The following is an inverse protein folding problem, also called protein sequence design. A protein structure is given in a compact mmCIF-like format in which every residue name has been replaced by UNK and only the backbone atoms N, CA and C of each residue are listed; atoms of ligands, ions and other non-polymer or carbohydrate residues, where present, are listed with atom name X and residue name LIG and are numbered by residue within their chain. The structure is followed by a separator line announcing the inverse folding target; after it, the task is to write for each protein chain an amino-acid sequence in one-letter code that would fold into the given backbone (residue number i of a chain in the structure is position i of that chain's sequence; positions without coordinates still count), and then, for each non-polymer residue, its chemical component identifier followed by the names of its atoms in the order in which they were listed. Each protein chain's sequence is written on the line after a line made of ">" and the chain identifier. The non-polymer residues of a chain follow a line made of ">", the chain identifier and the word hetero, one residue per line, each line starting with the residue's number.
data_IF_831376041729
#
_entry.id   IF_831376041729
#
_cell.length_a   1.000
_cell.length_b   1.000
_cell.length_c   1.000
_cell.angle_alpha   90.00
_cell.angle_beta   90.00
_cell.angle_gamma   90.00
#
_symmetry.space_group_name_H-M   'P 1'
#
loop_
_entity.id
_entity.type
_entity.pdbx_description
1 polymer ?
#
# COMPACT_ATOMS: atom_id res chain seq x y z
N UNK A 1 -13.48 44.88 -18.37
CA UNK A 1 -14.72 44.72 -17.75
C UNK A 1 -15.77 43.58 -18.77
N UNK A 2 -15.73 42.56 -18.18
CA UNK A 2 -16.94 41.61 -18.51
C UNK A 2 -18.22 41.39 -18.40
N UNK A 3 -19.44 41.62 -19.14
CA UNK A 3 -20.31 41.49 -19.18
C UNK A 3 -20.89 40.64 -17.83
N UNK A 4 -21.68 41.10 -17.25
CA UNK A 4 -22.22 40.14 -15.48
C UNK A 4 -21.92 38.95 -15.94
N UNK A 5 -23.17 38.45 -17.20
CA UNK A 5 -23.65 37.38 -17.36
C UNK A 5 -22.84 36.32 -18.32
N UNK A 6 -21.52 37.05 -18.31
CA UNK A 6 -20.52 36.21 -19.37
C UNK A 6 -19.37 36.03 -18.18
N UNK A 7 -19.24 36.65 -16.94
CA UNK A 7 -18.64 36.93 -16.24
C UNK A 7 -18.57 35.31 -15.18
N UNK A 8 -20.07 34.88 -15.22
CA UNK A 8 -20.07 34.02 -14.13
C UNK A 8 -20.33 32.65 -15.03
N UNK A 9 -19.38 32.68 -16.17
CA UNK A 9 -19.40 31.67 -16.83
C UNK A 9 -17.61 31.57 -17.36
N UNK A 10 -17.21 32.58 -17.91
CA UNK A 10 -15.77 32.40 -18.24
C UNK A 10 -14.63 33.23 -17.08
N UNK A 11 -15.38 33.53 -15.76
CA UNK A 11 -14.21 33.69 -14.57
C UNK A 11 -13.80 32.56 -14.02
N UNK A 12 -15.03 31.66 -13.80
CA UNK A 12 -14.59 29.51 -13.49
C UNK A 12 -13.18 29.75 -14.50
N UNK A 13 -14.08 29.30 -15.36
CA UNK A 13 -13.28 28.76 -17.05
C UNK A 13 -11.73 29.20 -16.61
N UNK A 14 -12.00 30.20 -17.25
CA UNK A 14 -10.24 30.93 -17.43
C UNK A 14 -9.63 30.56 -16.08
N UNK A 15 -10.17 30.90 -14.69
CA UNK A 15 -9.39 30.43 -13.55
C UNK A 15 -8.62 29.11 -13.90
N UNK A 16 -9.36 28.48 -14.02
CA UNK A 16 -9.34 26.80 -14.30
C UNK A 16 -8.31 26.26 -15.05
N UNK A 17 -8.56 26.98 -16.52
CA UNK A 17 -7.61 26.69 -18.08
C UNK A 17 -5.87 27.37 -17.61
N UNK A 18 -6.06 28.48 -16.79
CA UNK A 18 -5.03 29.24 -16.37
C UNK A 18 -3.93 28.39 -15.88
N UNK A 19 -5.10 28.19 -14.60
CA UNK A 19 -4.11 27.38 -13.38
C UNK A 19 -3.90 26.33 -13.52
N UNK A 20 -4.69 25.54 -14.56
CA UNK A 20 -4.36 23.78 -15.14
C UNK A 20 -3.00 24.11 -16.07
N UNK A 21 -3.00 25.16 -17.15
CA UNK A 21 -2.06 25.02 -17.97
C UNK A 21 -1.17 25.71 -16.76
N UNK A 22 -0.65 26.40 -15.70
CA UNK A 22 0.65 26.57 -15.28
C UNK A 22 0.82 25.74 -14.46
N UNK A 23 -0.10 24.53 -13.81
CA UNK A 23 0.41 23.13 -13.70
C UNK A 23 0.66 22.22 -14.14
N UNK A 24 0.41 22.12 -15.12
CA UNK A 24 1.02 21.33 -16.41
C UNK A 24 2.29 21.53 -16.65
N UNK A 25 2.93 22.97 -17.36
CA UNK A 25 3.31 23.75 -18.10
C UNK A 25 4.88 23.61 -16.79
N UNK A 26 4.15 24.62 -15.97
CA UNK A 26 5.27 24.54 -14.49
C UNK A 26 5.34 24.02 -13.45
N UNK A 27 4.48 23.34 -12.51
CA UNK A 27 4.47 22.79 -11.51
C UNK A 27 5.36 20.62 -12.27
N UNK A 28 4.42 20.88 -12.99
CA UNK A 28 4.23 19.44 -14.30
C UNK A 28 5.79 18.51 -14.37
N UNK A 29 6.94 19.49 -14.72
CA UNK A 29 8.32 19.31 -14.88
C UNK A 29 9.28 19.18 -13.94
N UNK A 30 8.71 20.15 -12.94
CA UNK A 30 9.38 19.74 -11.53
C UNK A 30 8.98 18.10 -10.49
N UNK A 31 7.51 18.39 -10.85
CA UNK A 31 7.10 17.07 -10.09
C UNK A 31 7.32 15.50 -11.00
N UNK A 32 7.73 15.83 -11.95
CA UNK A 32 7.96 15.35 -12.78
C UNK A 32 9.69 14.54 -12.41
N UNK A 33 10.61 15.80 -12.68
CA UNK A 33 11.97 15.54 -12.11
C UNK A 33 12.33 14.63 -10.61
N UNK A 34 11.02 15.02 -9.89
CA UNK A 34 11.07 14.48 -7.96
C UNK A 34 10.72 12.85 -8.39
N UNK A 35 10.02 12.69 -9.00
CA UNK A 35 9.21 11.28 -9.49
C UNK A 35 10.15 10.47 -9.65
N UNK A 36 10.99 10.80 -11.35
CA UNK A 36 12.59 10.26 -11.85
C UNK A 36 13.45 9.94 -10.81
N UNK A 37 13.40 10.46 -9.86
CA UNK A 37 14.61 10.34 -9.03
C UNK A 37 14.37 9.36 -7.77
N UNK A 38 12.51 9.69 -7.60
CA UNK A 38 12.30 7.89 -6.66
C UNK A 38 12.04 7.32 -7.19
N UNK A 39 11.92 7.37 -8.75
CA UNK A 39 11.81 6.11 -9.40
C UNK A 39 13.22 5.01 -9.38
N UNK A 40 14.46 6.03 -9.91
CA UNK A 40 15.53 5.19 -9.86
C UNK A 40 15.93 4.96 -8.29
N UNK A 41 15.58 5.79 -7.16
CA UNK A 41 15.66 5.21 -6.11
C UNK A 41 15.40 4.07 -5.59
N UNK A 42 13.81 3.87 -6.23
CA UNK A 42 12.85 2.65 -5.57
C UNK A 42 13.42 1.54 -6.69
N UNK A 43 13.80 1.38 -7.85
CA UNK A 43 14.49 0.80 -8.28
C UNK A 43 15.77 -0.16 -7.74
N UNK A 44 16.39 0.81 -7.45
CA UNK A 44 17.67 0.84 -6.84
C UNK A 44 17.69 -0.06 -5.40
N UNK A 45 16.50 -0.16 -4.85
CA UNK A 45 15.80 -0.60 -3.77
C UNK A 45 15.49 -2.08 -4.66
N UNK A 46 14.60 -2.23 -4.65
CA UNK A 46 13.87 -3.57 -5.46
C UNK A 46 14.96 -4.36 -6.10
N UNK A 47 16.37 -4.38 -6.45
CA UNK A 47 17.36 -5.10 -7.47
C UNK A 47 17.99 -5.01 -6.19
N UNK A 48 18.10 -4.82 -4.55
CA UNK A 48 18.97 -5.09 -3.91
C UNK A 48 18.77 -6.34 -3.63
N UNK A 49 19.89 -8.04 -3.38
CA UNK A 49 19.50 -8.80 -3.68
C UNK A 49 19.12 -9.73 -2.17
N UNK A 50 19.12 -10.79 -1.92
CA UNK A 50 18.61 -11.90 -0.81
C UNK A 50 17.51 -11.03 -0.64
N UNK A 51 16.55 -10.47 -1.17
CA UNK A 51 15.31 -9.79 -0.43
C UNK A 51 15.24 -8.94 -0.37
N UNK A 52 16.54 -8.46 0.58
CA UNK A 52 16.41 -6.86 1.36
C UNK A 52 15.89 -5.91 0.34
N UNK A 53 15.36 -6.15 -0.84
CA UNK A 53 14.86 -4.91 -1.39
C UNK A 53 13.38 -4.90 -0.79
N UNK A 54 12.97 -5.85 -0.77
CA UNK A 54 11.08 -6.59 -0.92
C UNK A 54 11.49 -5.96 0.88
N UNK A 55 12.17 -6.56 1.56
CA UNK A 55 11.99 -6.38 3.61
C UNK A 55 11.52 -4.76 3.23
N UNK A 56 12.60 -3.98 2.84
CA UNK A 56 12.80 -2.42 3.60
C UNK A 56 11.74 -1.39 2.43
N UNK A 57 11.25 -1.93 1.54
CA UNK A 57 9.90 -1.51 1.02
C UNK A 57 8.92 -2.01 1.45
N UNK A 58 8.48 -3.40 1.83
CA UNK A 58 7.65 -3.74 2.84
C UNK A 58 7.06 -3.44 3.91
N UNK A 59 8.44 -3.23 4.47
CA UNK A 59 8.69 -2.67 6.43
C UNK A 59 8.22 -1.13 6.24
N UNK A 60 8.60 -0.17 5.23
CA UNK A 60 8.54 1.00 4.65
C UNK A 60 6.81 1.51 4.71
N UNK A 61 6.35 0.26 3.92
CA UNK A 61 5.19 1.04 3.18
C UNK A 61 4.14 1.41 4.61
N UNK A 62 3.41 0.86 5.57
CA UNK A 62 3.01 0.71 7.23
C UNK A 62 3.29 2.30 7.09
N UNK A 63 4.26 2.90 7.49
CA UNK A 63 4.85 3.74 7.97
C UNK A 63 4.18 4.84 6.56
N UNK A 64 4.94 4.83 5.49
CA UNK A 64 4.08 5.60 4.58
C UNK A 64 3.15 5.62 4.63
N UNK A 65 1.96 4.98 4.73
CA UNK A 65 0.79 4.79 4.98
C UNK A 65 0.40 5.98 6.08
N UNK A 66 1.14 5.58 7.06
CA UNK A 66 0.80 6.14 8.48
C UNK A 66 1.11 8.11 8.32
N UNK A 67 1.50 8.22 7.27
CA UNK A 67 2.00 9.80 6.71
C UNK A 67 1.21 10.31 5.71
N UNK A 68 0.43 9.12 4.70
CA UNK A 68 -0.21 9.72 4.30
C UNK A 68 1.10 9.46 2.74
N UNK A 69 1.96 9.60 2.80
CA UNK A 69 3.38 9.60 1.55
C UNK A 69 3.45 8.37 0.41
N UNK A 70 2.20 7.09 1.26
CA UNK A 70 1.96 6.16 -0.10
C UNK A 70 1.08 5.99 -1.13
N UNK A 71 0.69 7.66 -1.10
CA UNK A 71 -0.02 7.90 -2.66
C UNK A 71 0.66 8.28 -3.67
N UNK A 72 2.06 8.69 -3.27
CA UNK A 72 3.13 9.09 -4.00
C UNK A 72 3.94 7.76 -5.32
N UNK A 73 3.70 6.58 -4.27
CA UNK A 73 4.09 4.75 -5.18
C UNK A 73 3.17 4.45 -6.44
N UNK A 74 2.27 5.25 -6.56
CA UNK A 74 0.59 5.07 -7.42
C UNK A 74 1.75 5.68 -8.95
N UNK A 75 2.39 6.30 -8.63
CA UNK A 75 2.87 7.15 -10.04
C UNK A 75 4.07 6.24 -10.56
N UNK A 76 4.85 6.18 -9.58
CA UNK A 76 6.44 4.87 -10.05
C UNK A 76 5.32 3.55 -10.00
N UNK A 77 4.44 3.17 -9.67
CA UNK A 77 3.92 1.69 -9.95
C UNK A 77 3.46 1.69 -11.22
N UNK A 78 2.84 3.03 -11.74
CA UNK A 78 2.57 3.20 -13.03
C UNK A 78 3.34 3.12 -14.06
N UNK A 79 4.77 4.05 -13.68
CA UNK A 79 5.96 4.18 -14.73
C UNK A 79 6.93 2.85 -14.70
N UNK A 80 6.63 1.85 -13.72
CA UNK A 80 7.72 0.24 -13.48
C UNK A 80 6.96 -0.80 -14.38
N UNK A 81 4.85 -0.41 -14.56
CA UNK A 81 4.29 -1.03 -15.34
C UNK A 81 4.33 -0.69 -16.68
N UNK A 82 4.43 0.52 -16.75
CA UNK A 82 4.46 0.82 -18.40
C UNK A 82 5.63 0.75 -19.19
N UNK A 83 6.97 0.73 -18.23
CA UNK A 83 8.47 0.63 -18.68
C UNK A 83 8.61 -1.23 -19.11
N UNK A 84 8.33 -1.79 -17.99
CA UNK A 84 8.56 -3.00 -17.86
C UNK A 84 7.84 -4.32 -18.33
N UNK A 85 5.94 -3.63 -18.18
CA UNK A 85 5.00 -4.62 -18.16
C UNK A 85 4.95 -5.71 -17.38
N UNK A 86 5.69 -5.27 -15.64
CA UNK A 86 5.17 -5.44 -14.58
C UNK A 86 5.26 -4.23 -13.57
N UNK A 87 4.46 -4.63 -12.71
CA UNK A 87 4.38 -3.99 -11.24
C UNK A 87 5.18 -4.65 -10.07
N UNK A 88 6.23 -4.48 -9.75
CA UNK A 88 6.89 -5.51 -8.58
C UNK A 88 6.74 -4.83 -7.81
N UNK A 89 6.21 -3.57 -7.40
CA UNK A 89 6.36 -2.46 -6.43
C UNK A 89 4.84 -2.93 -5.25
N UNK A 90 4.08 -2.57 -5.83
CA UNK A 90 2.19 -3.28 -5.70
C UNK A 90 2.13 -4.55 -5.04
N UNK A 91 3.33 -5.65 -5.80
CA UNK A 91 3.70 -6.97 -5.24
C UNK A 91 3.75 -6.94 -3.42
N UNK A 92 5.15 -5.81 -3.76
CA UNK A 92 5.60 -5.80 -2.14
C UNK A 92 4.64 -5.31 -1.25
N UNK A 93 4.42 -4.17 -1.33
CA UNK A 93 3.58 -3.30 -0.52
C UNK A 93 2.33 -4.28 -0.18
N UNK A 94 1.42 -4.91 -1.14
CA UNK A 94 0.42 -5.49 -0.48
C UNK A 94 0.66 -6.58 0.30
N UNK A 95 1.15 -7.06 0.86
CA UNK A 95 1.56 -7.35 1.98
C UNK A 95 1.14 -7.20 3.31
N UNK A 96 1.57 -5.59 3.47
CA UNK A 96 0.74 -4.74 4.20
C UNK A 96 -0.95 -5.12 4.70
N UNK A 97 -1.27 -5.15 3.81
CA UNK A 97 -2.78 -5.31 3.81
C UNK A 97 -3.34 -6.73 4.34
N UNK A 98 -2.00 -7.92 3.89
CA UNK A 98 -1.88 -9.50 4.62
C UNK A 98 -1.77 -9.37 6.07
N UNK A 99 -0.53 -8.58 6.89
CA UNK A 99 -0.45 -8.72 7.34
C UNK A 99 -0.99 -8.15 9.12
N UNK A 100 -1.60 -6.82 8.55
CA UNK A 100 -3.25 -5.90 8.85
C UNK A 100 -4.35 -7.28 8.81
N UNK A 101 -4.73 -7.99 8.44
CA UNK A 101 -5.69 -9.06 8.60
C UNK A 101 -5.24 -9.73 9.76
N UNK A 102 -4.05 -10.68 9.69
CA UNK A 102 -3.61 -11.17 10.81
C UNK A 102 -3.47 -10.82 12.19
N UNK A 103 -2.95 -9.31 12.38
CA UNK A 103 -3.08 -8.65 13.23
C UNK A 103 -4.60 -8.58 13.79
N UNK A 104 -5.71 -7.97 12.70
CA UNK A 104 -6.63 -7.22 13.13
C UNK A 104 -7.59 -8.73 13.71
N UNK A 105 -7.49 -9.60 13.06
CA UNK A 105 -8.05 -10.64 13.84
C UNK A 105 -7.32 -11.43 14.54
N UNK A 106 -6.18 -11.10 15.27
CA UNK A 106 -5.90 -11.72 16.38
C UNK A 106 -6.43 -10.54 17.55
N UNK A 107 -6.01 -9.33 17.43
CA UNK A 107 -6.86 -8.70 18.39
C UNK A 107 -8.34 -8.92 18.50
N UNK A 108 -9.10 -9.14 17.65
CA UNK A 108 -10.26 -9.58 17.40
C UNK A 108 -10.99 -10.80 18.71
N UNK A 109 -10.25 -11.91 18.60
CA UNK A 109 -10.03 -13.03 19.24
C UNK A 109 -9.69 -12.94 20.67
N UNK A 110 -8.79 -12.00 20.94
CA UNK A 110 -8.40 -11.96 22.51
C UNK A 110 -9.30 -10.61 23.31
N UNK A 111 -9.72 -9.60 22.19
CA UNK A 111 -10.73 -8.62 22.47
C UNK A 111 -11.78 -8.88 23.71
N UNK A 112 -11.31 -8.27 25.12
CA UNK A 112 -12.44 -8.43 26.01
C UNK A 112 -13.45 -7.90 25.95
N UNK A 113 -13.50 -6.48 25.60
CA UNK A 113 -14.56 -5.64 25.25
C UNK A 113 -15.08 -5.64 24.28
N UNK A 114 -16.62 -5.88 24.25
CA UNK A 114 -17.56 -5.57 23.13
C UNK A 114 -16.93 -4.65 21.71
N UNK A 115 -16.73 -3.27 22.82
CA UNK A 115 -16.31 -1.99 21.85
C UNK A 115 -14.99 -2.63 21.17
N UNK A 116 -13.40 -3.09 21.39
CA UNK A 116 -12.57 -3.21 20.80
C UNK A 116 -13.27 -4.41 19.64
N UNK A 117 -13.67 -5.80 20.36
CA UNK A 117 -14.21 -6.70 19.21
C UNK A 117 -14.75 -5.75 18.55
N UNK A 118 -16.06 -4.94 18.08
CA UNK A 118 -17.00 -4.54 16.96
C UNK A 118 -15.86 -3.69 15.89
N UNK A 119 -14.80 -2.80 16.77
CA UNK A 119 -13.43 -2.25 15.96
C UNK A 119 -12.93 -3.11 15.06
N UNK A 120 -12.02 -3.82 15.99
CA UNK A 120 -10.88 -5.47 15.21
C UNK A 120 -11.86 -6.14 14.28
N UNK A 121 -13.09 -6.53 14.32
CA UNK A 121 -13.99 -6.65 13.61
C UNK A 121 -13.87 -6.16 11.75
N UNK A 122 -14.80 -5.02 12.23
CA UNK A 122 -14.81 -3.80 11.56
C UNK A 122 -13.31 -3.68 10.80
N UNK A 123 -12.38 -3.55 11.32
CA UNK A 123 -11.05 -3.52 10.55
C UNK A 123 -11.28 -4.30 9.77
N UNK A 124 -10.89 -5.52 9.80
CA UNK A 124 -10.72 -6.83 9.80
C UNK A 124 -11.47 -6.93 8.23
N UNK A 125 -12.46 -6.68 7.95
CA UNK A 125 -13.78 -6.85 7.08
C UNK A 125 -13.35 -5.62 5.60
N UNK A 126 -13.14 -4.14 6.89
CA UNK A 126 -12.84 -3.45 5.78
C UNK A 126 -11.57 -3.67 5.02
N UNK A 127 -10.05 -4.20 5.78
CA UNK A 127 -8.72 -4.69 4.88
C UNK A 127 -9.19 -5.78 4.17
N UNK A 128 -9.82 -6.61 4.19
CA UNK A 128 -10.25 -7.76 3.35
C UNK A 128 -10.06 -6.68 1.19
N UNK A 129 -10.96 -5.51 1.60
CA UNK A 129 -10.96 -4.83 0.37
C UNK A 129 -9.97 -3.25 0.19
N UNK A 130 -8.96 -3.83 0.97
CA UNK A 130 -7.50 -2.69 0.79
C UNK A 130 -7.76 -1.66 1.66
N UNK A 131 -8.87 -1.02 2.15
CA UNK A 131 -9.30 -0.30 3.17
C UNK A 131 -8.65 -0.73 4.38
N UNK A 132 -7.71 0.63 4.25
CA UNK A 132 -6.93 0.20 5.79
C UNK A 132 -6.66 0.99 7.17
N UNK A 133 -7.00 2.09 6.54
CA UNK A 133 -7.47 3.42 7.55
C UNK A 133 -8.32 2.47 8.75
N UNK A 134 -9.11 2.06 8.57
CA UNK A 134 -9.32 1.35 10.19
C UNK A 134 -8.74 0.66 10.73
N UNK A 135 -7.53 -0.24 10.23
CA UNK A 135 -7.13 -0.80 11.10
C UNK A 135 -5.70 -0.47 11.33
N UNK A 136 -5.07 0.45 10.95
CA UNK A 136 -4.66 1.41 10.99
C UNK A 136 -4.46 2.05 12.51
N UNK A 137 -5.26 3.24 12.41
CA UNK A 137 -5.94 4.10 13.26
C UNK A 137 -6.89 3.52 14.43
N UNK A 138 -7.82 2.88 13.71
CA UNK A 138 -8.43 1.58 15.00
C UNK A 138 -8.19 0.67 15.67
N UNK A 139 -6.79 -0.22 14.96
CA UNK A 139 -6.21 -0.93 15.85
C UNK A 139 -5.13 -1.00 15.95
N UNK A 140 -4.49 -0.76 15.07
CA UNK A 140 -2.79 -0.79 14.91
C UNK A 140 -1.66 -0.22 16.09
N UNK A 141 -2.16 1.55 15.33
CA UNK A 141 -1.77 2.45 16.53
C UNK A 141 -2.71 2.83 18.15
N UNK A 142 -4.02 2.53 18.00
CA UNK A 142 -4.88 2.74 19.11
C UNK A 142 -4.95 2.88 20.52
N UNK A 143 -4.26 1.63 21.02
CA UNK A 143 -3.84 1.67 22.14
C UNK A 143 -2.12 1.66 22.73
N UNK A 144 -1.39 0.94 21.67
CA UNK A 144 0.19 1.07 21.49
C UNK A 144 0.94 0.88 20.55
N UNK A 145 2.11 0.84 20.20
CA UNK A 145 2.62 0.56 18.73
C UNK A 145 3.08 -0.55 18.31
N UNK A 146 2.97 -1.43 19.80
CA UNK A 146 3.68 -2.83 19.36
C UNK A 146 2.34 -3.96 17.83
N UNK A 147 1.09 -3.44 17.81
CA UNK A 147 0.73 -4.47 16.41
C UNK A 147 1.24 -3.52 15.31
N UNK A 148 1.56 -2.86 15.71
CA UNK A 148 2.00 -1.42 14.18
C UNK A 148 3.29 -1.98 13.95
N UNK A 149 4.50 -2.69 15.26
CA UNK A 149 5.77 -3.36 14.78
C UNK A 149 5.58 -4.29 14.17
N UNK A 150 4.71 -5.23 14.70
CA UNK A 150 4.23 -6.54 14.36
C UNK A 150 4.13 -6.93 12.84
N UNK A 151 3.24 -5.92 12.19
CA UNK A 151 2.95 -5.25 10.70
C UNK A 151 3.61 -5.16 10.16
N UNK A 152 4.93 -4.40 10.16
CA UNK A 152 5.60 -3.71 9.46
C UNK A 152 7.20 -4.83 9.40
N UNK A 153 6.84 -5.44 10.64
CA UNK A 153 7.77 -6.65 10.28
C UNK A 153 7.98 -7.69 9.51
N UNK A 154 6.78 -8.10 9.75
CA UNK A 154 5.92 -9.78 8.97
C UNK A 154 5.22 -9.06 7.47
N UNK A 155 4.85 -7.54 7.02
CA UNK A 155 5.08 -7.51 5.73
C UNK A 155 6.70 -7.29 5.07
N UNK A 156 7.30 -6.63 5.74
CA UNK A 156 8.56 -6.63 5.21
C UNK A 156 9.39 -8.23 5.06
N UNK A 157 8.78 -9.20 6.14
CA UNK A 157 9.53 -10.19 5.51
C UNK A 157 8.60 -10.74 4.33
N UNK A 158 7.61 -10.79 4.19
CA UNK A 158 6.46 -11.29 2.99
C UNK A 158 7.03 -11.03 2.06
N UNK A 159 7.24 -9.40 2.03
CA UNK A 159 7.87 -8.79 0.90
C UNK A 159 9.36 -9.09 0.27
N UNK A 160 10.05 -9.71 1.58
CA UNK A 160 11.28 -10.10 1.22
C UNK A 160 11.16 -11.21 0.29
N UNK A 161 10.01 -12.10 0.83
CA UNK A 161 10.55 -13.66 0.06
C UNK A 161 9.86 -13.40 -1.41
N UNK A 162 8.68 -12.02 -1.21
CA UNK A 162 7.99 -12.25 -2.90
C UNK A 162 9.21 -11.94 -3.69
N UNK A 163 9.98 -10.88 -3.39
CA UNK A 163 11.38 -10.33 -3.98
C UNK A 163 11.82 -11.16 -4.51
N UNK A 164 12.51 -12.23 -3.26
CA UNK A 164 13.77 -13.03 -3.39
C UNK A 164 13.18 -14.32 -4.66
N UNK A 165 11.43 -14.52 -5.09
CA UNK A 165 11.04 -15.64 -5.77
C UNK A 165 10.51 -14.60 -7.02
N UNK A 166 11.01 -13.58 -7.35
CA UNK A 166 10.58 -12.78 -8.45
C UNK A 166 9.09 -12.28 -8.96
N UNK A 167 8.48 -13.03 -7.35
CA UNK A 167 6.97 -12.32 -8.11
C UNK A 167 6.84 -10.79 -8.50
N UNK A 168 5.77 -10.33 -9.42
CA UNK A 168 5.65 -9.40 -9.62
C UNK A 168 4.04 -9.46 -10.71
N UNK A 169 3.46 -8.36 -10.33
CA UNK A 169 1.90 -8.59 -10.53
C UNK A 169 2.22 -7.77 -12.18
N UNK A 170 1.34 -7.96 -13.28
CA UNK A 170 1.04 -7.43 -14.80
C UNK A 170 -0.10 -6.29 -14.95
N UNK A 171 -0.11 -5.82 -13.83
CA UNK A 171 -1.71 -5.15 -13.76
C UNK A 171 -1.72 -3.85 -12.72
N UNK A 172 -2.70 -2.82 -12.56
CA UNK A 172 -2.91 -2.95 -10.70
C UNK A 172 -4.17 -2.65 -10.86
N UNK A 173 -4.27 -2.99 -9.52
CA UNK A 173 -5.90 -3.28 -9.12
C UNK A 173 -5.84 -3.20 -7.64
N UNK A 174 -6.83 -3.60 -7.02
CA UNK A 174 -7.55 -3.29 -5.80
C UNK A 174 -6.39 -4.64 -5.15
N UNK A 175 -6.68 -4.09 -3.46
CA UNK A 175 -5.24 -4.78 -2.56
C UNK A 175 -6.54 -5.83 -1.63
N UNK A 176 -5.55 -6.58 -1.29
CA UNK A 176 -5.45 -7.75 -0.32
C UNK A 176 -6.91 -8.76 -1.14
N UNK A 177 -7.58 -9.26 -0.88
CA UNK A 177 -8.63 -9.91 -1.66
C UNK A 177 -8.93 -10.10 -2.96
N UNK A 178 -9.05 -8.70 -3.50
CA UNK A 178 -9.40 -8.42 -5.11
C UNK A 178 -7.82 -8.69 -5.64
N UNK A 179 -6.65 -8.43 -4.54
CA UNK A 179 -5.04 -8.64 -5.64
C UNK A 179 -4.91 -9.92 -6.18
N UNK A 180 -5.49 -10.88 -6.25
CA UNK A 180 -5.31 -12.12 -7.05
C UNK A 180 -5.42 -11.62 -7.99
N UNK A 181 -6.74 -10.91 -8.49
CA UNK A 181 -6.58 -10.53 -10.19
C UNK A 181 -5.42 -10.68 -11.17
N UNK A 182 -4.55 -9.75 -10.17
CA UNK A 182 -3.50 -9.15 -10.47
C UNK A 182 -2.43 -10.32 -11.57
N UNK A 183 -2.68 -11.21 -10.86
CA UNK A 183 -1.74 -12.48 -10.76
C UNK A 183 -2.17 -13.78 -11.67
N UNK A 184 -3.45 -13.47 -12.37
CA UNK A 184 -4.03 -14.86 -12.70
C UNK A 184 -3.85 -15.32 -13.96
N UNK A 185 -2.99 -14.50 -15.08
CA UNK A 185 -2.17 -14.89 -15.95
C UNK A 185 -0.89 -15.28 -15.76
N UNK A 186 -0.26 -15.55 -14.57
CA UNK A 186 0.79 -15.96 -14.39
C UNK A 186 0.95 -17.21 -13.04
N UNK A 187 0.96 -18.16 -13.71
CA UNK A 187 0.13 -19.39 -12.66
C UNK A 187 1.80 -19.57 -11.16
N UNK A 188 2.94 -19.33 -11.56
CA UNK A 188 4.19 -18.71 -10.74
C UNK A 188 4.00 -18.13 -9.57
N UNK A 189 3.67 -16.99 -10.18
CA UNK A 189 3.24 -15.30 -9.71
C UNK A 189 2.25 -15.88 -8.64
N UNK A 190 0.83 -15.98 -9.13
CA UNK A 190 -0.77 -16.51 -8.50
C UNK A 190 0.09 -17.67 -7.10
N UNK A 191 0.69 -18.43 -7.31
CA UNK A 191 0.84 -19.57 -6.69
C UNK A 191 1.41 -19.18 -5.78
N UNK A 192 2.67 -18.17 -5.82
CA UNK A 192 3.93 -17.70 -4.66
C UNK A 192 3.01 -16.61 -4.07
N UNK A 193 3.00 -15.81 -4.58
CA UNK A 193 1.36 -14.56 -4.09
C UNK A 193 0.62 -14.87 -2.83
N UNK A 194 -0.09 -16.30 -3.54
CA UNK A 194 -1.40 -16.60 -2.05
C UNK A 194 -0.18 -17.44 -1.37
N UNK A 195 0.91 -18.37 -1.47
CA UNK A 195 1.36 -18.98 0.33
C UNK A 195 1.83 -17.72 0.46
N UNK A 196 2.75 -17.26 0.09
CA UNK A 196 3.18 -15.50 1.06
C UNK A 196 2.55 -14.91 1.55
N UNK A 197 1.23 -14.66 0.62
CA UNK A 197 0.01 -13.58 1.72
C UNK A 197 -0.50 -14.89 2.53
N UNK A 198 -0.71 -15.24 2.54
CA UNK A 198 -1.56 -16.13 4.03
C UNK A 198 -0.43 -16.97 4.60
N UNK A 199 1.15 -16.96 4.68
CA UNK A 199 1.66 -17.12 5.69
C UNK A 199 2.10 -15.90 6.32
N UNK A 200 2.25 -14.51 5.61
CA UNK A 200 2.11 -13.34 6.29
C UNK A 200 0.89 -13.05 7.47
N UNK A 201 -0.18 -13.43 7.20
CA UNK A 201 -1.34 -13.64 7.80
C UNK A 201 -1.57 -14.36 9.03
N UNK A 202 -0.26 -15.80 8.86
CA UNK A 202 -0.40 -16.44 9.90
C UNK A 202 0.95 -16.46 10.38
N UNK A 203 1.52 -15.64 9.86
CA UNK A 203 3.07 -15.06 10.88
C UNK A 203 2.37 -13.64 11.98
N UNK A 204 2.12 -12.60 10.83
CA UNK A 204 0.93 -12.09 11.77
C UNK A 204 0.36 -12.09 13.23
N UNK A 205 -0.74 -13.12 12.85
CA UNK A 205 -1.31 -13.51 13.85
C UNK A 205 -0.99 -14.23 15.06
N UNK A 206 0.60 -15.04 14.99
CA UNK A 206 1.05 -16.02 15.76
C UNK A 206 1.76 -14.48 16.57
N UNK A 207 2.66 -13.84 15.80
CA UNK A 207 3.38 -12.55 16.35
C UNK A 207 2.51 -11.65 17.21
N UNK A 208 1.91 -10.89 16.93
CA UNK A 208 0.38 -10.64 17.94
C UNK A 208 0.02 -11.08 18.69
N UNK A 209 0.07 -12.28 18.68
CA UNK A 209 -0.97 -13.15 20.00
C UNK A 209 0.33 -13.38 21.38
N UNK A 210 1.81 -13.34 20.47
CA UNK A 210 2.90 -13.50 21.55
C UNK A 210 3.01 -11.99 22.24
N UNK A 211 3.38 -11.13 21.64
CA UNK A 211 3.46 -10.00 21.79
C UNK A 211 2.81 -8.38 22.00
N UNK A 212 1.90 -8.49 21.06
CA UNK A 212 1.65 -7.62 20.61
C UNK A 212 0.02 -7.33 20.78
N UNK A 213 -0.81 -7.90 21.95
CA UNK A 213 -1.56 -8.01 22.41
C UNK A 213 -2.16 -7.00 23.14
N UNK A 214 -2.50 -5.74 23.14
CA UNK A 214 -2.55 -4.45 24.22
C UNK A 214 -3.63 -5.09 25.05
#
# INVERSE_FOLDING_TARGET
>A
HIPNVLEQILTPFLTMLVTFAIMIMGVGPIVHAIESGMLVGVEAVIHLPFGIGGFLIGAAYPLMVLIGIHQTMIAIETSLLASTGLNPLITLEAMYGFANLGVALAIFLRARSNKAKATSMGAFTSQLFGVSEPTLFGVLIRYNFRPLIVTVLTSGIGAAILSMLNVAANSYGLAVVPSYLMYIYNGHALLWYTIVSLGTVVAAFVATNAFAIP
#
